data_IF_242451254421
#
_entry.id   IF_242451254421
#
_cell.length_a   1.000
_cell.length_b   1.000
_cell.length_c   1.000
_cell.angle_alpha   90.00
_cell.angle_beta   90.00
_cell.angle_gamma   90.00
#
_symmetry.space_group_name_H-M   'P 1'
#
loop_
_entity.id
_entity.type
_entity.pdbx_description
1 polymer ?
#
# COMPACT_ATOMS: atom_id res chain seq x y z
N UNK A 1 9.02 -7.52 -3.53
CA UNK A 1 11.01 -7.65 -3.30
C UNK A 1 11.55 -6.58 -3.90
N UNK A 2 11.59 -5.55 -3.17
CA UNK A 2 12.05 -4.17 -3.76
C UNK A 2 13.81 -4.11 -3.76
N UNK A 3 14.50 -4.70 -4.97
CA UNK A 3 15.73 -4.92 -5.01
C UNK A 3 16.28 -3.60 -5.70
N UNK A 4 17.89 -3.63 -5.48
CA UNK A 4 18.87 -2.91 -5.77
C UNK A 4 19.73 -3.41 -6.94
N UNK A 5 19.59 -3.10 -8.41
CA UNK A 5 20.72 -2.77 -9.08
C UNK A 5 20.18 -2.54 -11.06
N UNK A 6 21.20 -2.09 -11.51
CA UNK A 6 21.22 -1.01 -12.95
C UNK A 6 19.82 -2.00 -13.73
N UNK A 7 19.19 -2.96 -13.58
CA UNK A 7 18.21 -3.38 -14.19
C UNK A 7 17.00 -4.28 -13.43
N UNK A 8 16.15 -2.84 -12.73
CA UNK A 8 14.91 -2.74 -12.57
C UNK A 8 13.97 -3.77 -13.28
N UNK A 9 13.95 -4.84 -13.88
CA UNK A 9 12.66 -5.65 -14.33
C UNK A 9 11.67 -5.49 -13.22
N UNK A 10 10.56 -4.26 -13.39
CA UNK A 10 9.75 -4.38 -11.97
C UNK A 10 10.40 -3.97 -10.85
N UNK A 11 11.12 -3.39 -10.64
CA UNK A 11 11.68 -2.45 -9.00
C UNK A 11 11.49 -0.94 -8.82
N UNK A 12 10.97 -0.84 -7.86
CA UNK A 12 11.48 0.81 -7.81
C UNK A 12 12.48 0.87 -7.46
N UNK A 13 13.20 1.36 -7.72
CA UNK A 13 14.94 2.12 -8.05
C UNK A 13 14.89 3.14 -7.24
N UNK A 14 15.90 3.19 -5.96
CA UNK A 14 15.98 4.53 -4.80
C UNK A 14 17.28 4.23 -4.69
N UNK A 15 17.74 5.20 -3.98
CA UNK A 15 19.08 5.72 -3.02
C UNK A 15 19.33 4.50 -2.05
N UNK A 16 20.44 4.29 -1.46
CA UNK A 16 20.61 3.22 -0.08
C UNK A 16 19.50 3.61 0.81
N UNK A 17 20.21 5.03 1.17
CA UNK A 17 19.19 5.87 2.55
C UNK A 17 17.89 5.83 2.08
N UNK A 18 17.07 5.66 0.96
CA UNK A 18 15.88 5.90 0.87
C UNK A 18 15.16 4.58 1.46
N UNK A 19 16.21 3.77 0.52
CA UNK A 19 15.39 1.86 1.37
C UNK A 19 15.72 1.55 2.26
N UNK A 20 16.84 2.26 3.05
CA UNK A 20 17.12 1.79 4.46
C UNK A 20 15.97 2.62 5.54
N UNK A 21 14.97 3.95 5.68
CA UNK A 21 14.39 4.59 6.13
C UNK A 21 12.72 3.63 5.92
N UNK A 22 12.81 3.25 4.70
CA UNK A 22 11.46 2.59 4.44
C UNK A 22 11.76 1.05 5.17
N UNK A 23 12.75 1.04 5.29
CA UNK A 23 13.04 -0.66 5.94
C UNK A 23 12.74 -0.54 7.29
N UNK A 24 13.19 0.72 7.67
CA UNK A 24 13.06 1.37 9.45
C UNK A 24 11.76 0.86 9.28
N UNK A 25 10.74 1.91 8.83
CA UNK A 25 9.18 1.90 8.62
C UNK A 25 8.84 0.73 8.82
N UNK A 26 8.92 -0.11 7.72
CA UNK A 26 7.86 -1.54 7.72
C UNK A 26 8.48 -2.80 8.73
N UNK A 27 9.49 -2.34 9.14
CA UNK A 27 9.96 -3.55 10.14
C UNK A 27 8.85 -3.06 11.10
N UNK A 28 9.38 -1.40 11.70
CA UNK A 28 8.67 -1.21 12.70
C UNK A 28 7.43 -1.66 12.56
N UNK A 29 6.42 -1.44 12.14
CA UNK A 29 5.18 -1.26 11.75
C UNK A 29 4.52 -3.05 11.80
N UNK A 30 5.22 -4.12 11.16
CA UNK A 30 5.33 -5.38 11.51
C UNK A 30 5.86 -5.89 13.01
N UNK A 31 6.54 -5.29 13.68
CA UNK A 31 7.27 -6.20 14.76
C UNK A 31 6.62 -5.44 15.81
N UNK A 32 5.24 -4.25 15.57
CA UNK A 32 4.51 -3.62 16.56
C UNK A 32 3.05 -4.04 16.31
N UNK A 33 3.15 -5.38 15.50
CA UNK A 33 1.76 -5.99 15.15
C UNK A 33 0.98 -5.72 13.83
N UNK A 34 0.91 -4.66 12.76
CA UNK A 34 0.38 -4.35 11.57
C UNK A 34 0.66 -5.49 11.01
N UNK A 35 -0.59 -6.13 10.72
CA UNK A 35 -0.90 -7.38 9.99
C UNK A 35 0.19 -7.24 8.27
N UNK A 36 0.09 -5.76 7.70
CA UNK A 36 0.73 -5.61 6.19
C UNK A 36 0.69 -4.43 6.31
N UNK A 37 1.60 -3.37 5.41
CA UNK A 37 1.79 -2.08 5.03
C UNK A 37 1.33 -1.81 3.86
N UNK A 38 0.53 -1.13 3.76
CA UNK A 38 -0.41 -0.71 2.56
C UNK A 38 0.65 0.66 1.98
N UNK A 39 0.94 0.22 0.85
CA UNK A 39 1.74 1.39 -0.11
C UNK A 39 1.15 1.89 -1.17
N UNK A 40 1.07 3.16 -1.18
CA UNK A 40 0.27 3.87 -2.53
C UNK A 40 1.69 4.64 -2.76
N UNK A 41 1.93 4.63 -4.10
CA UNK A 41 2.52 5.51 -5.34
C UNK A 41 1.55 6.66 -6.06
N UNK A 42 2.32 7.41 -5.94
CA UNK A 42 1.74 8.70 -7.19
C UNK A 42 2.82 8.90 -7.92
N UNK A 43 2.51 9.35 -9.42
CA UNK A 43 3.32 10.08 -10.05
C UNK A 43 4.15 11.68 -9.92
N UNK A 44 3.55 12.07 -9.26
CA UNK A 44 4.20 13.56 -8.33
C UNK A 44 3.15 13.44 -7.13
N UNK A 45 4.02 14.67 -6.71
CA UNK A 45 2.81 15.33 -5.75
C UNK A 45 1.91 15.50 -6.23
N UNK A 46 0.07 15.42 -6.14
CA UNK A 46 -0.75 16.15 -6.85
C UNK A 46 -1.42 16.74 -6.71
N UNK A 47 -0.76 18.39 -6.14
CA UNK A 47 -1.13 19.29 -5.82
C UNK A 47 -1.88 19.76 -7.78
N UNK A 48 -2.85 20.79 -7.91
CA UNK A 48 -3.80 21.13 -9.02
C UNK A 48 -3.13 21.91 -9.67
N UNK A 49 -1.92 22.39 -9.34
CA UNK A 49 -0.31 23.16 -9.67
C UNK A 49 0.00 21.94 -11.02
N UNK A 50 0.47 20.63 -10.61
CA UNK A 50 0.85 19.98 -10.79
C UNK A 50 0.29 18.96 -11.62
N UNK A 51 -1.23 18.47 -11.50
CA UNK A 51 -2.17 18.19 -12.53
C UNK A 51 -1.98 19.07 -13.82
N UNK A 52 -2.26 20.31 -13.71
CA UNK A 52 -2.80 21.28 -14.41
C UNK A 52 -1.07 21.18 -15.79
N UNK A 53 -0.05 21.21 -15.10
CA UNK A 53 1.64 21.20 -15.66
C UNK A 53 1.07 19.88 -16.63
N UNK A 54 0.57 18.95 -16.13
CA UNK A 54 0.68 17.47 -16.88
C UNK A 54 -0.53 17.46 -17.67
N UNK A 55 -1.88 18.24 -17.70
CA UNK A 55 -2.52 18.11 -18.41
C UNK A 55 -2.78 17.63 -19.80
N UNK A 56 -1.51 17.20 -20.86
CA UNK A 56 -1.56 16.88 -22.08
C UNK A 56 -1.23 15.58 -21.85
N UNK A 57 -0.82 14.73 -20.68
CA UNK A 57 -0.32 13.85 -20.18
C UNK A 57 -1.23 12.34 -20.99
N UNK A 58 -0.37 11.52 -21.63
CA UNK A 58 -1.50 10.36 -22.00
C UNK A 58 -2.13 9.76 -21.20
N UNK A 59 -1.58 9.72 -19.58
CA UNK A 59 -2.31 9.07 -18.51
C UNK A 59 -3.18 10.02 -17.53
N UNK A 60 -3.20 11.26 -18.05
CA UNK A 60 -3.64 13.01 -17.25
C UNK A 60 -5.46 11.79 -16.68
N UNK A 61 -5.94 11.09 -17.37
CA UNK A 61 -7.61 10.39 -16.35
C UNK A 61 -7.18 9.59 -15.69
N UNK A 62 -5.94 8.30 -15.82
CA UNK A 62 -5.53 7.80 -15.06
C UNK A 62 -5.58 8.86 -14.07
N UNK A 63 -4.68 9.45 -13.54
CA UNK A 63 -4.33 10.43 -12.56
C UNK A 63 -5.40 10.98 -11.88
N UNK A 64 -6.11 11.48 -12.62
CA UNK A 64 -7.62 12.21 -12.28
C UNK A 64 -7.98 11.55 -10.73
N UNK A 65 -8.50 9.86 -11.39
CA UNK A 65 -8.56 9.04 -10.63
C UNK A 65 -8.03 8.81 -9.59
N UNK A 66 -6.60 8.68 -9.26
CA UNK A 66 -5.94 8.77 -8.14
C UNK A 66 -5.88 10.30 -7.39
N UNK A 67 -5.86 11.57 -8.01
CA UNK A 67 -6.45 12.16 -6.78
C UNK A 67 -7.09 12.69 -5.63
N UNK A 68 -8.35 11.82 -5.90
CA UNK A 68 -9.20 12.17 -5.05
C UNK A 68 -8.21 10.93 -3.45
N UNK A 69 -8.01 9.80 -3.86
CA UNK A 69 -7.23 9.32 -2.54
C UNK A 69 -5.60 10.14 -2.47
N UNK A 70 -5.32 10.91 -3.48
CA UNK A 70 -4.17 11.29 -2.72
C UNK A 70 -4.96 12.99 -1.39
N UNK A 71 -5.60 13.50 -2.28
CA UNK A 71 -6.14 14.63 -1.38
C UNK A 71 -6.59 14.08 -0.23
N UNK A 72 -7.17 12.91 0.28
CA UNK A 72 -7.70 12.55 1.30
C UNK A 72 -6.67 11.91 1.98
N UNK A 73 -5.69 11.73 2.22
CA UNK A 73 -4.45 11.40 2.58
C UNK A 73 -3.67 12.75 2.94
N UNK A 74 -3.39 13.70 2.35
CA UNK A 74 -3.12 14.58 2.11
C UNK A 74 -3.60 15.68 3.96
N UNK A 75 -4.90 15.34 3.45
CA UNK A 75 -5.91 16.32 4.05
C UNK A 75 -6.02 15.96 5.78
N UNK A 76 -5.64 14.24 5.56
CA UNK A 76 -6.22 13.53 6.86
C UNK A 76 -5.43 12.48 7.63
N UNK A 77 -4.15 12.34 7.05
CA UNK A 77 -3.07 11.74 7.27
C UNK A 77 -3.44 9.99 7.75
N UNK A 78 -4.73 9.73 7.22
CA UNK A 78 -5.40 8.08 6.64
C UNK A 78 -5.63 7.81 5.25
N UNK A 79 -4.88 6.59 5.20
CA UNK A 79 -5.12 6.14 4.04
C UNK A 79 -6.40 5.71 3.36
N UNK A 80 -6.94 6.15 2.42
CA UNK A 80 -8.26 5.70 1.68
C UNK A 80 -8.36 4.18 1.44
N UNK A 81 -9.58 3.73 1.71
CA UNK A 81 -9.86 2.52 0.62
C UNK A 81 -9.91 2.91 -0.69
N UNK A 82 -9.49 2.01 -1.27
CA UNK A 82 -9.81 2.16 -2.59
C UNK A 82 -9.88 0.72 -3.32
N UNK A 83 -10.90 0.78 -4.50
CA UNK A 83 -11.49 -0.08 -5.17
C UNK A 83 -11.33 0.33 -6.65
N UNK A 84 -11.50 -0.99 -7.15
CA UNK A 84 -11.68 -1.26 -8.48
C UNK A 84 -12.82 -1.65 -9.30
N UNK A 85 -13.95 -0.65 -9.44
CA UNK A 85 -14.83 -0.63 -10.60
C UNK A 85 -15.15 -0.56 -11.78
N UNK A 86 -15.38 -1.61 -12.80
CA UNK A 86 -15.27 -1.95 -14.10
C UNK A 86 -14.21 -1.10 -14.76
N UNK A 87 -13.06 -1.28 -14.55
CA UNK A 87 -11.40 -0.75 -14.51
C UNK A 87 -11.30 0.42 -13.96
N UNK A 88 -11.79 1.25 -13.02
CA UNK A 88 -12.20 2.80 -12.36
C UNK A 88 -12.01 2.43 -10.91
N UNK A 89 -10.90 3.50 -10.74
CA UNK A 89 -10.28 3.52 -9.60
C UNK A 89 -11.71 4.06 -8.41
N UNK A 90 -12.07 3.79 -7.38
CA UNK A 90 -13.21 4.09 -6.54
C UNK A 90 -12.45 4.71 -5.52
N UNK A 91 -12.28 5.83 -4.86
CA UNK A 91 -11.45 5.70 -3.42
C UNK A 91 -13.06 6.01 -2.79
N UNK A 92 -12.92 5.60 -1.32
CA UNK A 92 -13.81 5.59 -0.13
C UNK A 92 -13.52 5.93 1.10
N UNK A 93 -14.09 6.74 2.18
CA UNK A 93 -13.49 6.72 3.40
C UNK A 93 -13.07 5.56 3.75
N UNK A 94 -12.30 5.36 5.20
CA UNK A 94 -11.54 3.84 5.78
C UNK A 94 -13.09 3.42 6.01
N UNK A 95 -12.98 1.93 5.90
CA UNK A 95 -14.15 1.29 6.69
C UNK A 95 -13.85 1.33 7.76
N UNK A 96 -14.71 1.47 8.92
CA UNK A 96 -14.14 1.67 10.13
C UNK A 96 -14.69 0.13 11.01
N UNK A 97 -13.82 -0.49 10.85
CA UNK A 97 -13.91 -1.99 11.87
C UNK A 97 -14.99 -2.59 12.26
N UNK A 98 -16.67 -1.61 12.28
CA UNK A 98 -17.26 -2.33 12.97
C UNK A 98 -18.27 -2.32 11.96
N UNK A 99 -17.85 -3.38 10.96
CA UNK A 99 -18.84 -3.66 10.10
C UNK A 99 -18.24 -5.11 8.95
N UNK A 100 -17.78 -5.89 10.23
CA UNK A 100 -17.96 -7.78 9.80
C UNK A 100 -19.07 -7.96 10.57
N UNK A 101 -19.99 -8.09 10.05
CA UNK A 101 -21.21 -8.82 10.56
C UNK A 101 -20.88 -10.14 10.81
N UNK A 102 -20.91 -10.22 11.82
CA UNK A 102 -20.61 -12.31 12.14
C UNK A 102 -21.32 -12.87 11.87
N UNK A 103 -21.18 -13.94 11.00
CA UNK A 103 -22.34 -14.79 10.64
C UNK A 103 -21.40 -16.27 9.88
N UNK A 104 -21.50 -17.27 10.40
CA UNK A 104 -21.45 -18.73 10.04
C UNK A 104 -20.14 -18.78 10.07
N UNK A 105 -20.02 -20.23 11.34
CA UNK A 105 -18.32 -20.60 11.85
C UNK A 105 -18.02 -21.77 11.41
N UNK A 106 -16.82 -22.13 11.34
CA UNK A 106 -15.97 -23.30 10.85
C UNK A 106 -15.26 -23.83 11.74
N UNK A 107 -15.17 -24.73 12.67
CA UNK A 107 -14.31 -24.97 13.58
C UNK A 107 -13.51 -25.64 12.60
N UNK A 108 -12.48 -24.86 13.24
CA UNK A 108 -11.33 -25.86 12.19
C UNK A 108 -10.46 -26.27 13.52
N UNK A 109 -10.50 -27.64 13.64
CA UNK A 109 -9.52 -28.69 14.91
C UNK A 109 -7.88 -28.13 14.22
N UNK A 110 -7.48 -27.57 15.45
CA UNK A 110 -6.01 -27.08 15.45
C UNK A 110 -5.40 -28.38 15.80
N UNK A 111 -4.51 -29.22 15.00
CA UNK A 111 -3.58 -30.40 15.10
C UNK A 111 -2.51 -30.15 15.43
N UNK A 112 -1.98 -30.33 16.93
CA UNK A 112 -0.35 -29.73 17.78
C UNK A 112 0.01 -30.68 16.75
N UNK A 113 0.94 -29.66 15.53
CA UNK A 113 2.24 -30.00 15.20
C UNK A 113 3.33 -29.48 15.90
N UNK A 114 4.24 -30.13 16.21
CA UNK A 114 5.57 -29.68 17.30
C UNK A 114 6.50 -28.48 16.23
N UNK A 115 7.15 -27.74 16.64
CA UNK A 115 7.74 -27.02 15.48
C UNK A 115 9.15 -27.33 16.29
N UNK A 116 9.84 -28.01 15.53
CA UNK A 116 11.59 -28.18 15.55
C UNK A 116 12.63 -26.82 15.72
N UNK A 117 13.42 -26.25 16.09
CA UNK A 117 14.38 -25.54 15.31
C UNK A 117 15.10 -26.11 14.47
N UNK A 118 15.59 -25.41 13.44
CA UNK A 118 16.90 -25.52 12.16
C UNK A 118 17.52 -24.96 12.96
N UNK A 119 18.71 -25.31 13.14
CA UNK A 119 20.40 -25.05 13.42
C UNK A 119 20.97 -24.72 12.05
N UNK A 120 21.07 -23.70 11.79
CA UNK A 120 22.00 -23.46 11.03
C UNK A 120 23.64 -23.46 11.29
N UNK A 121 23.85 -24.02 10.41
CA UNK A 121 25.66 -24.11 10.52
C UNK A 121 26.17 -22.91 9.66
#
# INVERSE_FOLDING_TARGET
>A
MIHGACVSVGCYAMTDSGIDEIFQFVTAALVFGQPSVQVSIYPFRMTDANMQRHKYSYYKDFWAQLKPGYDYFEQTHKPPTVSIVDGRYVVSKPLSPRSRSATAGLKLYALRGKITPIRLA
#
